data_IF_442241033365
#
_entry.id   IF_442241033365
#
_cell.length_a   1.000
_cell.length_b   1.000
_cell.length_c   1.000
_cell.angle_alpha   90.00
_cell.angle_beta   90.00
_cell.angle_gamma   90.00
#
_symmetry.space_group_name_H-M   'P 1'
#
loop_
_entity.id
_entity.type
_entity.pdbx_description
1 polymer ?
#
# COMPACT_ATOMS: atom_id res chain seq x y z
N UNK A 1 -12.80 -21.79 13.37
CA UNK A 1 -12.93 -20.31 12.69
C UNK A 1 -11.88 -20.63 11.42
N UNK A 2 -11.29 -20.11 10.61
CA UNK A 2 -10.87 -19.74 9.04
C UNK A 2 -9.68 -18.98 9.15
N UNK A 3 -8.44 -19.67 9.91
CA UNK A 3 -7.51 -18.75 10.58
C UNK A 3 -6.75 -17.62 9.33
N UNK A 4 -6.75 -18.40 8.06
CA UNK A 4 -6.34 -17.52 7.00
C UNK A 4 -7.15 -16.31 6.45
N UNK A 5 -8.09 -16.38 7.26
CA UNK A 5 -9.50 -15.00 6.29
C UNK A 5 -9.17 -14.27 7.90
N UNK A 6 -8.29 -12.46 7.34
CA UNK A 6 -8.40 -11.78 8.14
C UNK A 6 -9.93 -10.61 7.75
N UNK A 7 -10.28 -10.65 8.71
CA UNK A 7 -11.38 -9.97 9.01
C UNK A 7 -10.99 -8.41 9.00
N UNK A 8 -11.59 -7.80 7.94
CA UNK A 8 -11.11 -6.00 8.70
C UNK A 8 -12.75 -5.35 8.74
N UNK A 9 -12.81 -5.38 10.36
CA UNK A 9 -14.38 -4.77 10.69
C UNK A 9 -13.91 -2.81 11.47
N UNK A 10 -15.07 -2.41 10.70
CA UNK A 10 -15.75 -0.90 11.28
C UNK A 10 -16.96 -0.47 12.05
N UNK A 11 -17.40 -0.73 13.00
CA UNK A 11 -18.62 -0.85 13.83
C UNK A 11 -19.37 0.49 13.22
N UNK A 12 -20.85 0.06 13.50
CA UNK A 12 -21.68 1.59 13.47
C UNK A 12 -20.67 2.85 14.57
N UNK A 13 -20.76 2.18 15.58
CA UNK A 13 -19.85 3.46 16.71
C UNK A 13 -18.67 3.88 16.09
N UNK A 14 -17.71 3.41 15.63
CA UNK A 14 -16.71 3.59 15.04
C UNK A 14 -16.52 5.22 14.24
N UNK A 15 -15.54 6.23 15.14
CA UNK A 15 -15.56 7.29 15.34
C UNK A 15 -14.43 7.67 14.49
N UNK A 16 -13.42 6.95 14.49
CA UNK A 16 -12.02 6.85 13.83
C UNK A 16 -12.08 7.93 12.98
N UNK A 17 -12.88 7.67 11.81
CA UNK A 17 -13.03 8.61 10.23
C UNK A 17 -13.27 9.96 10.61
N UNK A 18 -13.56 10.77 11.80
CA UNK A 18 -14.36 12.16 12.25
C UNK A 18 -12.75 12.44 12.99
N UNK A 19 -12.63 11.55 13.76
CA UNK A 19 -11.70 12.18 14.78
C UNK A 19 -9.64 12.35 13.86
N UNK A 20 -9.73 11.12 12.87
CA UNK A 20 -8.67 11.55 11.81
C UNK A 20 -8.62 12.68 11.17
N UNK A 21 -10.26 13.30 10.97
CA UNK A 21 -9.70 14.29 10.07
C UNK A 21 -10.17 15.79 10.64
N UNK A 22 -10.27 15.45 12.42
CA UNK A 22 -9.30 16.99 13.20
C UNK A 22 -8.11 17.43 13.04
N UNK A 23 -7.29 16.40 12.56
CA UNK A 23 -5.79 16.32 12.44
C UNK A 23 -5.12 16.77 10.89
N UNK A 24 -6.28 16.23 9.88
CA UNK A 24 -5.73 15.80 8.74
C UNK A 24 -6.56 16.21 7.84
N UNK A 25 -6.07 16.67 6.90
CA UNK A 25 -6.68 16.83 5.39
C UNK A 25 -7.37 16.03 4.60
N UNK A 26 -7.11 14.48 4.60
CA UNK A 26 -7.29 13.56 3.50
C UNK A 26 -7.04 12.26 4.27
N UNK A 27 -7.33 11.04 3.87
CA UNK A 27 -6.91 9.88 4.59
C UNK A 27 -6.37 9.07 3.31
N UNK A 28 -5.20 9.88 2.09
CA UNK A 28 -4.77 8.97 1.16
C UNK A 28 -3.53 8.20 2.21
N UNK A 29 -3.11 6.91 1.64
CA UNK A 29 -2.60 6.59 2.14
C UNK A 29 -2.00 5.23 1.42
N UNK A 30 -1.25 5.58 0.57
CA UNK A 30 -0.80 4.58 -0.76
C UNK A 30 0.09 3.54 -0.16
N UNK A 31 0.01 2.29 -0.53
CA UNK A 31 0.58 1.62 -0.46
C UNK A 31 0.68 -0.23 -0.64
N UNK A 32 1.86 -0.74 -1.18
CA UNK A 32 1.31 -2.50 -1.05
C UNK A 32 1.16 -3.05 0.35
N UNK A 33 0.74 -4.02 0.63
CA UNK A 33 0.36 -4.74 1.83
C UNK A 33 1.52 -5.13 2.39
N UNK A 34 1.46 -4.80 3.80
CA UNK A 34 3.03 -5.60 4.22
C UNK A 34 4.81 -5.56 3.36
N UNK A 35 4.69 -4.56 2.82
CA UNK A 35 6.12 -4.46 1.92
C UNK A 35 6.70 -4.19 2.42
N UNK A 36 6.77 -4.16 4.34
CA UNK A 36 8.23 -4.68 5.17
C UNK A 36 8.96 -5.65 5.48
N UNK A 37 7.66 -7.03 5.34
CA UNK A 37 7.99 -8.38 5.42
C UNK A 37 9.20 -8.72 4.44
N UNK A 38 9.68 -9.49 4.64
CA UNK A 38 10.79 -10.15 4.07
C UNK A 38 10.40 -11.23 2.59
N UNK A 39 9.35 -11.78 2.28
CA UNK A 39 8.49 -12.13 1.35
C UNK A 39 6.83 -11.47 1.73
N UNK A 40 6.84 -9.97 0.52
CA UNK A 40 5.44 -9.63 0.68
C UNK A 40 4.28 -10.49 0.09
N UNK A 41 3.64 -10.23 0.53
CA UNK A 41 1.83 -10.67 0.05
C UNK A 41 2.04 -10.47 -1.59
N UNK A 42 1.33 -11.59 -2.67
CA UNK A 42 1.76 -11.16 -4.13
C UNK A 42 -0.14 -11.07 -3.88
N UNK A 43 -0.78 -12.39 -4.66
CA UNK A 43 -2.35 -11.38 -4.70
C UNK A 43 -3.17 -11.03 -3.48
N UNK A 44 -3.67 -10.51 -3.58
CA UNK A 44 -5.08 -10.10 -2.28
C UNK A 44 -6.21 -9.92 -2.69
N UNK A 45 -6.81 -11.03 -2.15
CA UNK A 45 -8.70 -10.82 -2.14
C UNK A 45 -8.86 -10.00 -1.07
N UNK A 46 -10.21 -9.61 -1.34
CA UNK A 46 -10.88 -8.50 -0.76
C UNK A 46 -12.10 -8.77 -0.84
N UNK A 47 -12.75 -9.14 0.20
CA UNK A 47 -14.66 -9.14 -0.14
C UNK A 47 -15.62 -8.48 0.48
N UNK A 48 -16.68 -7.50 0.27
CA UNK A 48 -17.31 -6.96 1.21
C UNK A 48 -18.70 -8.04 1.21
N UNK A 49 -18.20 -8.14 2.79
CA UNK A 49 -19.68 -8.89 3.86
C UNK A 49 -20.91 -8.05 3.65
N UNK A 50 -20.25 -6.51 4.20
CA UNK A 50 -21.12 -5.61 4.34
C UNK A 50 -20.50 -4.26 4.56
N UNK A 51 -21.46 -3.10 4.13
CA UNK A 51 -20.54 -1.54 3.96
C UNK A 51 -21.80 -0.79 3.78
N UNK A 52 -21.08 0.20 3.91
CA UNK A 52 -22.07 1.62 3.84
C UNK A 52 -22.70 1.52 2.41
N UNK A 53 -23.78 2.49 2.88
CA UNK A 53 -24.45 2.91 1.35
C UNK A 53 -24.22 3.73 0.64
N UNK A 54 -23.15 4.62 0.94
CA UNK A 54 -21.96 5.45 -0.22
C UNK A 54 -21.13 5.59 0.64
N UNK A 55 -19.50 5.33 -0.17
CA UNK A 55 -18.31 5.80 0.28
C UNK A 55 -17.47 4.51 0.71
N UNK A 56 -16.44 4.42 1.21
CA UNK A 56 -15.81 3.62 2.00
C UNK A 56 -14.79 2.60 0.28
N UNK A 57 -14.90 3.39 -0.42
CA UNK A 57 -14.15 3.06 -1.84
C UNK A 57 -12.56 2.93 -1.75
N UNK A 58 -12.32 1.93 -2.59
CA UNK A 58 -10.94 1.78 -2.49
C UNK A 58 -10.39 2.27 -4.03
N UNK A 59 -9.14 2.72 -3.52
CA UNK A 59 -8.11 3.34 -5.21
C UNK A 59 -7.30 1.86 -5.26
N UNK A 60 -6.78 2.11 -6.20
CA UNK A 60 -5.42 1.20 -6.57
C UNK A 60 -4.85 1.70 -7.68
N UNK A 61 -3.49 1.71 -8.11
CA UNK A 61 -2.58 2.64 -8.84
C UNK A 61 -1.26 1.39 -9.44
N UNK A 62 -1.24 1.77 -10.93
CA UNK A 62 -0.69 0.94 -11.76
C UNK A 62 0.90 0.97 -11.45
N UNK A 63 1.52 0.87 -10.50
CA UNK A 63 2.91 0.36 -10.56
C UNK A 63 3.91 0.40 -11.47
N UNK A 64 3.47 -0.12 -12.33
CA UNK A 64 4.46 -0.32 -13.54
C UNK A 64 4.40 0.64 -14.50
N UNK A 65 2.85 1.08 -14.63
CA UNK A 65 2.71 2.27 -15.28
C UNK A 65 3.45 3.61 -14.61
N UNK A 66 3.03 4.00 -13.34
CA UNK A 66 3.86 4.67 -12.40
C UNK A 66 5.52 4.64 -12.74
N UNK A 67 6.11 3.35 -12.75
CA UNK A 67 7.50 3.51 -13.62
C UNK A 67 7.73 4.03 -15.12
N UNK A 68 6.76 3.23 -16.05
CA UNK A 68 7.10 3.43 -17.49
C UNK A 68 7.30 5.19 -17.52
N UNK A 69 6.53 5.69 -16.65
CA UNK A 69 6.33 7.42 -16.94
C UNK A 69 6.93 8.36 -16.55
N UNK A 70 8.09 7.73 -16.20
CA UNK A 70 9.33 8.62 -15.69
C UNK A 70 10.40 8.88 -16.66
N UNK A 71 11.01 9.62 -16.67
CA UNK A 71 12.10 9.68 -18.35
C UNK A 71 12.76 8.55 -17.57
N UNK A 72 13.88 7.76 -19.41
CA UNK A 72 14.98 6.57 -19.07
C UNK A 72 15.89 7.13 -18.07
N UNK A 73 16.14 8.32 -18.35
CA UNK A 73 17.21 8.94 -17.11
C UNK A 73 17.07 8.89 -15.41
N UNK A 74 15.58 9.42 -15.47
CA UNK A 74 15.37 9.04 -14.09
C UNK A 74 15.14 7.69 -13.75
N UNK A 75 14.43 6.73 -14.65
CA UNK A 75 14.84 5.25 -14.53
C UNK A 75 16.17 4.43 -14.37
N UNK A 76 17.02 5.40 -15.35
CA UNK A 76 18.19 4.67 -14.92
C UNK A 76 18.85 5.44 -13.71
N UNK A 77 18.36 6.33 -13.09
CA UNK A 77 18.88 6.81 -11.56
C UNK A 77 18.51 5.93 -10.52
N UNK A 78 17.03 5.71 -10.63
CA UNK A 78 16.66 4.56 -9.41
C UNK A 78 16.60 3.49 -9.81
N UNK A 79 17.72 2.58 -11.17
CA UNK A 79 17.91 1.51 -10.82
C UNK A 79 18.75 0.90 -10.15
N UNK A 80 19.19 -0.24 -9.01
CA UNK A 80 19.75 -0.66 -8.28
C UNK A 80 19.37 0.29 -6.59
N UNK A 81 19.07 1.28 -6.75
CA UNK A 81 18.23 1.88 -5.35
C UNK A 81 17.34 1.35 -4.34
N UNK A 82 18.09 0.94 -3.07
CA UNK A 82 17.25 0.02 -2.16
C UNK A 82 16.70 0.65 -0.88
N UNK A 83 15.52 0.83 -0.72
CA UNK A 83 14.62 1.27 0.28
C UNK A 83 14.18 0.16 1.74
N UNK A 84 14.49 0.85 3.16
CA UNK A 84 13.85 0.22 4.38
C UNK A 84 12.72 0.42 3.72
N UNK A 85 11.66 -0.77 4.36
CA UNK A 85 10.09 -0.82 4.72
C UNK A 85 10.19 -1.35 5.90
N UNK A 86 9.55 -0.32 7.16
CA UNK A 86 9.67 -0.43 8.09
C UNK A 86 7.69 -1.04 8.93
N UNK A 87 7.74 -2.34 9.45
CA UNK A 87 5.92 -2.36 10.42
C UNK A 87 6.04 -1.51 11.53
N UNK A 88 7.36 -1.09 12.28
CA UNK A 88 7.16 -0.45 13.58
C UNK A 88 6.41 0.53 13.90
N UNK A 89 6.84 1.35 12.99
CA UNK A 89 5.10 2.65 12.95
C UNK A 89 3.85 2.71 12.95
N UNK A 90 3.42 1.86 11.55
CA UNK A 90 2.27 1.20 11.89
C UNK A 90 1.60 0.21 13.44
N UNK A 91 2.87 -0.93 13.78
CA UNK A 91 2.67 -1.60 15.43
C UNK A 91 2.83 -0.31 16.33
N UNK A 92 3.62 0.86 16.23
CA UNK A 92 3.43 1.63 17.46
C UNK A 92 1.98 2.02 17.57
N UNK A 93 1.37 3.04 16.33
CA UNK A 93 0.42 3.58 16.18
C UNK A 93 -0.82 2.49 16.67
N UNK A 94 -0.76 1.21 16.21
CA UNK A 94 -1.93 0.55 16.34
C UNK A 94 -1.92 0.39 18.20
N UNK A 95 -0.36 -0.23 18.65
CA UNK A 95 -0.41 -0.06 20.30
C UNK A 95 -1.01 1.26 20.77
N UNK A 96 -0.74 2.16 20.75
CA UNK A 96 -1.70 3.47 20.90
C UNK A 96 -2.81 3.54 21.00
N UNK A 97 -3.48 2.70 19.92
CA UNK A 97 -4.88 2.81 19.74
C UNK A 97 -5.55 1.57 20.59
N UNK A 98 -4.37 0.92 21.33
CA UNK A 98 -5.30 -0.12 22.14
C UNK A 98 -5.28 -1.69 21.01
N UNK A 99 -4.94 -1.38 19.59
CA UNK A 99 -5.66 -2.71 18.72
C UNK A 99 -4.27 -3.59 19.20
N UNK A 100 -5.12 -4.48 18.59
CA UNK A 100 -4.14 -5.91 18.89
C UNK A 100 -2.69 -6.20 17.57
N UNK A 101 -1.57 -6.11 18.23
CA UNK A 101 -0.50 -6.29 16.99
C UNK A 101 -0.04 -7.56 17.00
N UNK A 102 -0.68 -8.53 16.33
CA UNK A 102 -0.21 -10.13 16.03
C UNK A 102 0.61 -10.41 16.09
N UNK A 103 2.17 -9.98 15.51
CA UNK A 103 3.53 -10.23 15.65
C UNK A 103 4.33 -8.74 15.48
N UNK A 104 5.52 -9.61 15.96
CA UNK A 104 6.67 -8.36 16.19
C UNK A 104 6.56 -7.64 14.86
N UNK A 105 6.85 -6.50 15.05
CA UNK A 105 7.21 -5.74 13.46
C UNK A 105 8.50 -6.15 13.27
N UNK A 106 8.83 -5.86 11.71
CA UNK A 106 9.80 -6.20 10.73
C UNK A 106 10.41 -5.24 10.47
N UNK A 107 11.33 -4.58 10.00
CA UNK A 107 12.00 -3.90 8.70
C UNK A 107 12.97 -4.75 7.98
N UNK A 108 12.65 -4.49 6.62
CA UNK A 108 13.47 -4.83 5.30
C UNK A 108 13.94 -3.98 4.08
N UNK A 109 14.90 -4.52 3.66
CA UNK A 109 15.59 -3.66 2.53
C UNK A 109 14.75 -4.35 1.51
N UNK A 110 14.23 -3.51 0.23
CA UNK A 110 13.57 -3.79 -0.87
C UNK A 110 14.35 -3.22 -1.86
N UNK A 111 14.24 -3.39 -3.22
CA UNK A 111 14.98 -2.23 -4.50
C UNK A 111 13.72 -1.68 -4.40
N UNK A 112 14.11 -0.38 -5.19
CA UNK A 112 13.03 0.89 -4.84
C UNK A 112 12.68 0.17 -6.53
N UNK A 113 12.85 -0.58 -7.87
CA UNK A 113 12.25 -1.23 -8.75
C UNK A 113 12.50 -2.35 -8.57
N UNK A 114 11.08 -3.46 -8.71
CA UNK A 114 10.70 -4.74 -8.33
C UNK A 114 10.64 -5.20 -9.78
N UNK A 115 11.11 -6.39 -10.03
CA UNK A 115 10.90 -7.08 -11.69
C UNK A 115 9.43 -7.86 -11.00
N UNK A 116 8.47 -7.76 -11.47
CA UNK A 116 7.71 -9.04 -11.60
C UNK A 116 7.55 -10.51 -12.01
N UNK A 117 7.78 -11.40 -11.52
CA UNK A 117 8.39 -12.65 -11.70
C UNK A 117 8.34 -13.27 -13.26
N UNK A 118 6.45 -12.73 -13.07
CA UNK A 118 6.08 -13.66 -14.24
C UNK A 118 5.79 -12.78 -15.57
N UNK A 119 5.79 -11.49 -15.78
CA UNK A 119 5.63 -10.91 -16.37
C UNK A 119 7.06 -10.10 -17.23
N UNK A 120 8.17 -10.38 -16.35
CA UNK A 120 9.11 -9.03 -16.21
C UNK A 120 8.97 -7.79 -16.30
N UNK A 121 7.95 -7.12 -15.97
CA UNK A 121 7.56 -5.79 -15.91
C UNK A 121 8.30 -5.46 -14.46
N UNK A 122 9.10 -4.11 -15.23
CA UNK A 122 9.32 -2.98 -13.54
C UNK A 122 8.31 -2.08 -13.07
N UNK A 123 8.15 -2.47 -11.82
CA UNK A 123 7.02 -1.64 -11.09
C UNK A 123 7.72 -0.98 -9.81
N UNK A 124 7.32 0.28 -9.62
CA UNK A 124 8.21 1.31 -9.20
C UNK A 124 7.55 0.51 -7.75
N UNK A 125 8.64 0.28 -6.46
CA UNK A 125 7.91 -0.37 -5.36
C UNK A 125 8.43 0.46 -4.06
N UNK A 126 7.83 1.67 -3.89
CA UNK A 126 8.08 2.63 -2.74
C UNK A 126 6.85 3.06 -2.43
N UNK A 127 6.39 3.39 -0.81
CA UNK A 127 5.09 3.91 -0.53
C UNK A 127 5.76 4.46 0.82
N UNK A 128 4.82 5.21 1.03
CA UNK A 128 4.27 6.84 2.34
C UNK A 128 3.75 5.87 3.37
N UNK A 129 3.40 4.70 3.36
CA UNK A 129 3.02 3.86 4.65
C UNK A 129 4.21 3.22 5.23
N UNK A 130 5.00 2.18 4.41
CA UNK A 130 6.09 1.75 5.09
C UNK A 130 7.40 2.18 4.83
N UNK A 131 7.65 2.71 3.60
CA UNK A 131 9.15 3.41 3.00
C UNK A 131 9.32 4.43 3.94
N UNK A 132 10.91 4.62 4.47
CA UNK A 132 11.74 4.97 5.55
C UNK A 132 12.80 5.77 4.97
N UNK A 133 13.49 5.34 4.45
CA UNK A 133 14.58 5.89 3.70
C UNK A 133 15.16 5.15 2.81
N UNK A 134 15.92 5.63 1.92
CA UNK A 134 17.17 4.81 0.84
C UNK A 134 18.35 4.77 1.92
N UNK A 135 18.63 3.61 1.52
CA UNK A 135 19.86 2.72 1.64
C UNK A 135 21.16 3.82 0.67
N UNK A 136 21.93 4.15 1.57
CA UNK A 136 23.10 5.32 1.40
C UNK A 136 23.16 6.42 1.15
N UNK A 137 21.76 7.03 1.13
CA UNK A 137 21.20 8.48 1.07
C UNK A 137 21.33 9.10 2.65
N UNK A 138 21.12 10.27 2.60
CA UNK A 138 21.24 11.26 3.52
C UNK A 138 19.48 11.75 3.63
N UNK A 139 19.27 12.16 5.24
CA UNK A 139 17.82 12.13 5.12
C UNK A 139 17.35 13.49 4.35
N UNK A 140 17.67 14.44 3.87
CA UNK A 140 17.55 15.50 3.10
C UNK A 140 17.28 14.63 2.04
N UNK A 141 18.44 14.37 1.38
CA UNK A 141 18.11 13.68 -0.16
C UNK A 141 16.94 12.67 -0.28
N UNK A 142 16.94 11.33 0.53
CA UNK A 142 16.08 10.61 0.77
C UNK A 142 14.72 10.94 0.91
N UNK A 143 14.29 11.92 1.81
CA UNK A 143 12.92 12.57 1.60
C UNK A 143 12.18 13.09 0.72
N UNK A 144 13.54 14.02 -0.07
CA UNK A 144 13.01 14.63 -1.26
C UNK A 144 12.86 13.68 -2.24
N UNK A 145 13.83 12.59 -2.43
CA UNK A 145 13.16 11.66 -3.64
C UNK A 145 11.93 11.11 -3.48
N UNK A 146 11.81 10.41 -1.92
CA UNK A 146 10.39 9.69 -1.74
C UNK A 146 9.31 10.51 -2.25
N UNK A 147 9.45 11.81 -1.43
CA UNK A 147 8.31 12.74 -1.88
C UNK A 147 8.27 12.98 -3.36
N UNK A 148 8.90 13.23 -4.09
CA UNK A 148 8.41 13.46 -5.51
C UNK A 148 8.05 11.76 -6.10
N UNK A 149 8.39 10.58 -5.35
CA UNK A 149 8.02 9.45 -5.72
C UNK A 149 5.94 9.37 -5.93
N UNK A 150 6.73 9.86 -3.97
CA UNK A 150 4.82 9.36 -3.60
C UNK A 150 3.78 10.43 -4.39
N UNK A 151 3.86 12.34 -4.50
CA UNK A 151 3.34 12.68 -5.44
C UNK A 151 2.93 12.51 -6.18
N UNK A 152 3.96 12.02 -7.30
CA UNK A 152 3.80 11.43 -8.65
C UNK A 152 2.70 9.81 -8.37
N UNK A 153 3.12 9.40 -7.44
CA UNK A 153 2.15 8.37 -7.82
C UNK A 153 0.59 8.96 -7.49
N UNK A 154 0.74 9.60 -6.33
CA UNK A 154 -1.24 10.23 -5.67
C UNK A 154 -1.76 11.33 -6.90
N UNK A 155 -0.55 11.94 -7.66
CA UNK A 155 -1.35 12.68 -8.51
C UNK A 155 -1.52 12.47 -9.90
N UNK A 156 -1.14 10.96 -10.32
CA UNK A 156 -1.22 10.71 -11.58
C UNK A 156 -2.52 9.70 -11.77
N UNK A 157 -3.61 10.48 -11.48
CA UNK A 157 -5.11 10.16 -11.63
C UNK A 157 -5.60 8.64 -13.25
N UNK A 158 -4.71 9.29 -14.16
CA UNK A 158 -4.84 8.28 -14.96
C UNK A 158 -3.95 7.27 -15.40
N UNK A 159 -3.19 7.10 -13.79
CA UNK A 159 -2.91 5.32 -13.58
C UNK A 159 -3.77 4.61 -12.84
N UNK A 160 -4.72 5.10 -12.27
CA UNK A 160 -5.78 5.18 -10.95
C UNK A 160 -7.25 4.15 -11.73
N UNK A 161 -7.17 3.10 -10.59
CA UNK A 161 -9.19 2.77 -10.74
C UNK A 161 -9.56 2.92 -9.14
N UNK A 162 -10.77 3.51 -9.31
CA UNK A 162 -11.78 3.45 -8.04
C UNK A 162 -12.63 2.12 -8.34
N UNK A 163 -12.16 1.90 -7.13
CA UNK A 163 -13.43 0.36 -6.68
C UNK A 163 -14.89 1.02 -6.17
N UNK A 164 -15.48 0.99 -6.27
CA UNK A 164 -16.93 1.45 -5.95
C UNK A 164 -17.72 0.28 -5.28
N UNK A 165 -17.67 0.29 -4.04
CA UNK A 165 -17.87 -1.47 -3.18
C UNK A 165 -19.28 -1.89 -3.36
N UNK A 166 -19.79 -2.80 -3.47
CA UNK A 166 -21.53 -3.43 -3.58
C UNK A 166 -20.79 -4.65 -2.64
N UNK A 167 -22.46 -5.24 -2.11
CA UNK A 167 -22.66 -6.22 -1.21
C UNK A 167 -21.88 -7.29 -1.82
N UNK A 168 -21.35 -8.28 -1.75
CA UNK A 168 -20.97 -9.19 -2.10
C UNK A 168 -19.73 -8.87 -3.85
N UNK A 169 -19.67 -7.60 -3.52
CA UNK A 169 -18.36 -7.28 -4.60
C UNK A 169 -16.85 -8.26 -3.75
N UNK A 170 -16.31 -8.72 -4.95
CA UNK A 170 -14.81 -9.55 -5.08
C UNK A 170 -14.14 -8.67 -5.63
N UNK A 171 -12.51 -8.25 -5.02
CA UNK A 171 -11.71 -7.44 -5.62
C UNK A 171 -10.61 -8.71 -5.48
N UNK A 172 -9.46 -8.65 -6.23
CA UNK A 172 -8.18 -9.42 -6.74
C UNK A 172 -7.28 -8.35 -7.22
N UNK A 173 -6.52 -8.12 -6.62
CA UNK A 173 -5.28 -7.62 -7.03
C UNK A 173 -4.13 -8.21 -6.46
N UNK A 174 -2.91 -7.66 -7.63
CA UNK A 174 -1.38 -8.18 -7.48
C UNK A 174 -0.26 -7.15 -6.69
N UNK A 175 -0.37 -7.74 -5.42
CA UNK A 175 0.72 -6.15 -4.33
C UNK A 175 1.45 -6.05 -5.24
N UNK A 176 2.54 -7.08 -6.25
CA UNK A 176 3.89 -6.98 -6.56
C UNK A 176 4.12 -5.63 -7.61
N UNK A 177 3.03 -5.03 -7.97
CA UNK A 177 2.59 -4.13 -8.97
C UNK A 177 1.34 -3.43 -8.95
N UNK A 178 0.87 -3.76 -7.66
CA UNK A 178 -0.15 -2.24 -7.21
C UNK A 178 -0.17 -1.45 -6.02
N UNK A 179 -0.24 -0.30 -5.52
CA UNK A 179 -0.02 0.18 -4.66
C UNK A 179 -1.84 0.73 -4.52
N UNK A 180 -2.18 0.34 -3.48
CA UNK A 180 -3.68 1.04 -3.49
C UNK A 180 -3.88 2.03 -1.62
N UNK A 181 -4.91 2.61 -1.65
CA UNK A 181 -5.39 3.49 -0.59
C UNK A 181 -6.81 3.36 -0.32
N UNK A 182 -7.39 2.99 0.69
CA UNK A 182 -8.83 3.33 1.57
C UNK A 182 -9.42 4.48 1.66
N UNK A 183 -10.54 4.71 0.82
CA UNK A 183 -11.06 6.00 1.58
C UNK A 183 -11.72 6.32 2.47
N UNK A 184 -11.92 7.00 3.34
CA UNK A 184 -13.02 7.66 4.60
C UNK A 184 -13.38 8.44 4.66
N UNK A 185 -14.55 8.41 3.46
CA UNK A 185 -15.80 8.78 2.75
C UNK A 185 -17.11 8.70 3.28
N UNK A 186 -16.96 7.75 4.32
CA UNK A 186 -18.86 7.42 4.31
C UNK A 186 -19.47 8.23 5.55
N UNK A 187 -20.62 8.77 6.11
CA UNK A 187 -21.04 8.88 6.94
C UNK A 187 -20.90 8.06 8.03
N UNK A 188 -20.72 8.39 9.90
CA UNK A 188 -20.59 7.80 11.21
C UNK A 188 -22.26 6.82 11.24
N UNK A 189 -21.95 5.91 12.02
CA UNK A 189 -23.32 5.03 12.14
C UNK A 189 -23.98 3.91 11.10
N UNK A 190 -22.43 3.99 10.20
CA UNK A 190 -22.77 2.95 9.28
C UNK A 190 -21.43 1.47 9.57
N UNK A 191 -22.01 0.48 9.45
CA UNK A 191 -20.88 -0.63 9.24
C UNK A 191 -20.01 -0.87 8.25
N UNK A 192 -18.57 -1.21 8.26
CA UNK A 192 -18.11 -1.59 7.22
C UNK A 192 -17.07 -2.98 7.46
N UNK A 193 -17.03 -4.23 6.75
CA UNK A 193 -17.09 -5.99 7.14
C UNK A 193 -16.22 -6.10 5.85
N UNK A 194 -15.03 -6.31 5.59
CA UNK A 194 -14.97 -7.42 4.96
C UNK A 194 -13.74 -8.78 4.98
N UNK A 195 -13.49 -9.51 4.00
CA UNK A 195 -12.95 -10.30 4.58
C UNK A 195 -11.61 -10.29 3.75
N UNK A 196 -9.81 -10.64 4.18
CA UNK A 196 -9.16 -10.28 3.08
C UNK A 196 -8.51 -11.67 3.50
N UNK A 197 -8.03 -12.12 2.09
CA UNK A 197 -6.99 -13.19 1.82
C UNK A 197 -5.67 -12.55 1.40
N UNK A 198 -4.52 -12.64 1.44
CA UNK A 198 -3.12 -12.66 1.01
C UNK A 198 -1.88 -13.20 1.09
N UNK A 199 -1.92 -14.69 0.47
CA UNK A 199 -1.12 -15.04 -0.01
C UNK A 199 0.57 -14.52 0.32
N UNK A 200 1.58 -14.98 0.53
CA UNK A 200 2.71 -15.07 0.93
C UNK A 200 3.65 -15.05 -0.84
N UNK A 201 4.63 -14.11 -1.34
CA UNK A 201 5.50 -14.18 -2.83
C UNK A 201 6.41 -14.43 -2.27
N UNK A 202 7.59 -14.49 -3.55
CA UNK A 202 8.87 -13.98 -3.73
C UNK A 202 9.10 -12.88 -2.93
N UNK A 203 10.79 -13.05 -2.50
CA UNK A 203 11.38 -11.67 -2.01
C UNK A 203 11.27 -10.81 -2.95
N UNK A 204 11.23 -9.53 -3.04
CA UNK A 204 11.46 -8.56 -4.32
C UNK A 204 13.09 -8.55 -4.83
N UNK A 205 12.51 -8.03 -5.87
CA UNK A 205 13.94 -8.22 -6.32
C UNK A 205 13.72 -7.34 -7.76
N UNK A 206 15.02 -6.76 -8.24
CA UNK A 206 15.60 -6.00 -9.30
C UNK A 206 15.64 -7.19 -10.52
N UNK A 207 16.02 -6.76 -11.76
CA UNK A 207 16.62 -7.34 -12.79
C UNK A 207 17.58 -6.60 -13.68
N UNK A 208 18.90 -6.45 -14.08
CA UNK A 208 19.51 -5.63 -14.51
C UNK A 208 18.72 -4.30 -15.62
N UNK A 209 19.18 -3.78 -15.58
CA UNK A 209 18.94 -2.52 -16.85
C UNK A 209 19.07 -2.83 -17.84
N UNK A 210 17.98 -2.85 -18.69
CA UNK A 210 18.15 -2.70 -19.80
C UNK A 210 18.70 -1.73 -20.67
N UNK A 211 19.59 -1.88 -21.14
CA UNK A 211 20.51 -0.35 -22.08
C UNK A 211 19.61 -0.11 -23.32
#
# INVERSE_FOLDING_TARGET
>A
GFPKVHLIHRSADDTTARDFFQERTNSITWHSDVSFEMQPPGTTFLYLLDGPSAGGDTLFGNMVEAYNRLSPEFQKRLHGLKAIHSGHEQAADARARGSVVRREPVANVHPFVRTHPATGEKALYVNPQFTRRIVGLKKEESDYLLKFLYDHIALCADLQARVKWEKGTVICWDNRVTAHTAILDWQDGQRRHLARLTPQAERPYETPFDE
#
